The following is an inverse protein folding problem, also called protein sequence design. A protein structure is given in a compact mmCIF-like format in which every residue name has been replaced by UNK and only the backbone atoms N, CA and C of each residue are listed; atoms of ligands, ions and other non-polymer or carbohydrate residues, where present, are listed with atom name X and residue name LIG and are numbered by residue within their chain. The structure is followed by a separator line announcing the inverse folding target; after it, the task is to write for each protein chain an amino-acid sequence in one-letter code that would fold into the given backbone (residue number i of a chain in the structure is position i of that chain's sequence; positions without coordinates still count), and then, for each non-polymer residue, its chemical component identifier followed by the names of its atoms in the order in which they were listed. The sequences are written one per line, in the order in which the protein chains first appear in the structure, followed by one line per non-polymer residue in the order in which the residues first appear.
data_IF_565378765619
#
_entry.id   IF_565378765619
#
_cell.length_a   1.000
_cell.length_b   1.000
_cell.length_c   1.000
_cell.angle_alpha   90.00
_cell.angle_beta   90.00
_cell.angle_gamma   90.00
#
_symmetry.space_group_name_H-M   'P 1'
#
loop_
_entity.id
_entity.type
_entity.pdbx_description
1 polymer ?
#
# COMPACT_ATOMS: atom_id res chain seq x y z
N UNK A 1 18.68 -24.82 -9.99
CA UNK A 1 17.45 -24.25 -10.05
C UNK A 1 17.12 -25.48 -8.81
N UNK A 2 17.14 -26.07 -7.33
CA UNK A 2 16.63 -26.76 -6.80
C UNK A 2 16.85 -26.31 -5.26
N UNK A 3 17.12 -25.32 -4.50
CA UNK A 3 17.75 -24.73 -3.88
C UNK A 3 16.33 -24.50 -2.75
N UNK A 4 16.03 -23.48 -3.72
CA UNK A 4 14.77 -22.87 -2.74
C UNK A 4 13.23 -23.93 -2.52
N UNK A 5 13.11 -24.98 -3.38
CA UNK A 5 12.22 -26.02 -3.14
C UNK A 5 12.43 -26.76 -1.59
N UNK A 6 13.32 -26.61 -0.93
CA UNK A 6 13.75 -27.86 0.49
C UNK A 6 13.34 -26.89 1.46
N UNK A 7 12.89 -25.75 1.43
CA UNK A 7 12.99 -24.64 2.71
C UNK A 7 11.74 -24.31 3.33
N UNK A 8 10.71 -25.61 2.98
CA UNK A 8 9.44 -25.43 3.55
C UNK A 8 8.43 -24.15 3.14
N UNK A 9 9.14 -23.15 1.86
CA UNK A 9 8.20 -22.16 1.34
C UNK A 9 6.89 -22.57 0.86
N UNK A 10 5.83 -23.17 0.99
CA UNK A 10 5.00 -23.92 0.05
C UNK A 10 3.80 -23.52 0.95
N UNK A 11 3.55 -23.23 1.53
CA UNK A 11 2.47 -23.03 2.50
C UNK A 11 2.31 -21.50 3.77
N UNK A 12 2.90 -21.86 4.24
CA UNK A 12 3.58 -20.63 5.52
C UNK A 12 3.84 -19.89 5.55
N UNK A 13 4.55 -19.00 4.05
CA UNK A 13 4.97 -18.17 3.79
C UNK A 13 3.39 -16.99 2.90
N UNK A 14 2.58 -17.99 2.28
CA UNK A 14 1.44 -17.58 1.85
C UNK A 14 0.87 -16.74 2.49
N UNK A 15 0.52 -17.13 4.27
CA UNK A 15 -0.07 -16.47 5.07
C UNK A 15 0.52 -15.82 5.61
N UNK A 16 1.76 -15.86 5.76
CA UNK A 16 3.02 -14.23 6.55
C UNK A 16 2.42 -13.69 4.95
N UNK A 17 3.11 -13.93 4.00
CA UNK A 17 2.15 -12.81 2.61
C UNK A 17 0.69 -12.01 3.03
N UNK A 18 -0.39 -13.20 2.70
CA UNK A 18 -1.65 -12.48 3.62
C UNK A 18 -1.37 -11.71 4.52
N UNK A 19 -0.84 -11.76 5.43
CA UNK A 19 -0.70 -10.99 6.68
C UNK A 19 -0.16 -9.86 6.40
N UNK A 20 1.11 -9.72 5.39
CA UNK A 20 2.09 -8.64 5.87
C UNK A 20 1.03 -7.67 4.64
N UNK A 21 -0.03 -8.24 3.30
CA UNK A 21 -0.46 -7.65 2.40
C UNK A 21 -1.86 -7.10 3.46
N UNK A 22 -2.54 -7.54 4.43
CA UNK A 22 -3.42 -6.84 4.93
C UNK A 22 -2.68 -5.69 6.24
N UNK A 23 -2.27 -5.83 6.96
CA UNK A 23 -1.02 -5.08 7.58
C UNK A 23 -0.65 -3.96 6.90
N UNK A 24 -0.02 -4.28 5.81
CA UNK A 24 0.26 -3.01 4.74
C UNK A 24 -0.81 -1.87 4.34
N UNK A 25 -2.15 -3.07 4.12
CA UNK A 25 -3.65 -1.77 3.68
C UNK A 25 -4.02 -1.45 4.79
N UNK A 26 -4.04 -1.91 5.83
CA UNK A 26 -4.41 -0.60 7.00
C UNK A 26 -3.23 0.31 7.15
N UNK A 27 -2.41 -0.29 7.28
CA UNK A 27 -1.67 1.37 7.68
C UNK A 27 -1.61 1.94 6.52
N UNK A 28 -1.49 1.83 5.44
CA UNK A 28 -1.77 2.46 4.42
C UNK A 28 -3.26 3.15 4.79
N UNK A 29 -4.60 2.89 4.86
CA UNK A 29 -5.40 3.68 5.05
C UNK A 29 -5.24 4.57 6.51
N UNK A 30 -4.51 4.62 7.61
CA UNK A 30 -4.34 5.21 8.83
C UNK A 30 -3.25 6.16 8.46
N UNK A 31 -2.33 5.83 7.80
CA UNK A 31 -1.07 7.43 7.04
C UNK A 31 -2.62 7.68 6.61
N UNK A 32 -3.27 7.68 4.98
CA UNK A 32 -3.77 8.19 4.29
C UNK A 32 -4.84 9.33 5.07
N UNK A 33 -5.58 8.72 6.04
CA UNK A 33 -6.56 9.18 7.21
C UNK A 33 -5.90 10.70 7.94
N UNK A 34 -4.55 10.49 8.67
CA UNK A 34 -3.35 11.06 9.37
C UNK A 34 -3.61 12.17 8.46
N UNK A 35 -2.87 11.84 7.12
CA UNK A 35 -2.40 12.82 6.36
C UNK A 35 -3.34 14.24 6.12
N UNK A 36 -4.62 13.04 5.56
CA UNK A 36 -6.03 13.82 4.90
C UNK A 36 -6.35 14.61 6.20
N UNK A 37 -6.54 14.09 7.36
CA UNK A 37 -6.65 15.50 8.79
C UNK A 37 -5.44 16.28 8.43
N UNK A 38 -4.25 15.92 8.58
CA UNK A 38 -3.33 17.08 8.63
C UNK A 38 -3.23 18.28 7.86
N UNK A 39 -3.48 17.93 6.36
CA UNK A 39 -3.27 18.11 5.60
C UNK A 39 -4.18 19.44 5.48
N UNK A 40 -5.93 19.03 5.77
CA UNK A 40 -7.18 19.65 6.12
C UNK A 40 -6.80 21.04 6.91
N UNK A 41 -6.09 20.41 8.32
CA UNK A 41 -5.81 21.27 9.38
C UNK A 41 -5.16 22.37 8.41
N UNK A 42 -3.91 22.39 7.99
CA UNK A 42 -3.26 22.99 7.76
C UNK A 42 -3.46 23.91 6.30
N UNK A 43 -4.46 23.53 5.67
CA UNK A 43 -5.21 24.25 4.84
C UNK A 43 -5.98 25.31 5.61
N UNK A 44 -6.70 24.83 6.61
CA UNK A 44 -7.78 25.79 6.96
C UNK A 44 -6.37 26.71 8.29
N UNK A 45 -5.75 26.28 8.91
CA UNK A 45 -4.66 27.10 9.61
C UNK A 45 -3.79 28.22 8.52
N UNK A 46 -3.14 28.13 7.23
CA UNK A 46 -2.22 28.48 7.06
C UNK A 46 -2.54 28.96 4.95
N UNK A 47 -3.69 28.03 4.55
CA UNK A 47 -4.00 28.36 3.07
C UNK A 47 -2.74 28.10 1.90
N UNK A 48 -1.82 27.76 2.51
CA UNK A 48 -0.77 27.12 1.69
C UNK A 48 -0.85 25.36 2.09
N UNK A 49 -0.49 24.87 -0.13
CA UNK A 49 -0.39 23.68 0.57
C UNK A 49 0.84 22.84 0.89
N UNK A 50 0.98 22.96 2.08
CA UNK A 50 2.45 22.60 2.68
C UNK A 50 3.11 20.90 1.59
N UNK A 51 4.62 20.89 2.47
CA UNK A 51 5.22 19.23 2.03
C UNK A 51 3.74 18.46 2.27
N UNK A 52 3.09 18.56 3.38
CA UNK A 52 2.03 17.39 3.51
C UNK A 52 1.06 16.98 2.51
N UNK A 53 0.79 18.06 1.23
CA UNK A 53 -0.04 17.70 0.57
C UNK A 53 0.72 16.96 -0.42
N UNK A 54 1.98 17.15 -0.78
CA UNK A 54 2.98 16.66 -2.14
C UNK A 54 3.08 14.82 -1.12
N UNK A 55 3.44 14.50 0.11
CA UNK A 55 3.08 13.15 0.70
C UNK A 55 1.82 12.42 0.37
N UNK A 56 0.85 13.05 0.98
CA UNK A 56 -0.71 13.08 0.32
C UNK A 56 -0.76 12.11 -1.10
N UNK A 57 -0.55 13.20 -1.84
CA UNK A 57 -0.03 12.79 -3.50
C UNK A 57 0.49 11.30 -3.76
N UNK A 58 1.74 11.28 -2.92
CA UNK A 58 2.75 10.27 -3.15
C UNK A 58 2.16 9.41 -2.52
N UNK A 59 1.69 9.14 -1.47
CA UNK A 59 0.55 8.06 -0.40
C UNK A 59 -0.01 7.95 -1.72
N UNK A 60 -0.97 8.15 -2.36
CA UNK A 60 -1.91 8.14 -3.41
C UNK A 60 -1.42 7.30 -4.61
N UNK A 61 -0.15 8.09 -4.75
CA UNK A 61 0.20 6.92 -6.09
C UNK A 61 1.26 5.50 -5.90
N UNK A 62 1.67 5.98 -4.55
CA UNK A 62 1.99 3.98 -4.65
C UNK A 62 0.62 3.43 -4.35
N UNK A 63 -0.29 4.14 -3.57
CA UNK A 63 -1.97 2.56 -3.80
C UNK A 63 -2.52 2.67 -4.90
N UNK A 64 -1.93 3.52 -6.38
CA UNK A 64 -2.65 3.55 -7.20
C UNK A 64 -1.72 2.39 -7.75
N UNK A 65 -0.69 2.66 -7.93
CA UNK A 65 0.43 1.22 -8.51
C UNK A 65 0.46 0.28 -7.92
N UNK A 66 0.40 -0.25 -6.62
CA UNK A 66 -0.27 -1.50 -6.20
C UNK A 66 -1.41 -1.79 -6.37
N UNK A 67 -2.36 -1.06 -6.44
CA UNK A 67 -3.60 -1.53 -6.68
C UNK A 67 -4.03 -2.21 -8.04
N UNK A 68 -3.10 -1.81 -9.14
CA UNK A 68 -3.26 -2.04 -10.75
C UNK A 68 -2.29 -3.04 -10.49
N UNK A 69 -0.83 -3.27 -10.42
CA UNK A 69 0.31 -4.53 -9.83
C UNK A 69 -1.14 -5.43 -9.16
N UNK A 70 -1.94 -5.42 -8.51
CA UNK A 70 -2.71 -6.37 -8.08
C UNK A 70 -3.75 -6.67 -9.41
N UNK A 71 -4.24 -5.73 -9.69
CA UNK A 71 -5.46 -6.06 -10.81
C UNK A 71 -4.95 -7.08 -12.63
N UNK A 72 -3.60 -6.36 -12.62
CA UNK A 72 -2.78 -6.87 -13.71
C UNK A 72 -2.26 -8.76 -13.12
N UNK A 73 -2.04 -8.81 -12.23
CA UNK A 73 -1.80 -10.18 -11.12
C UNK A 73 -2.82 -10.93 -11.05
N UNK A 74 -3.98 -10.21 -11.20
CA UNK A 74 -5.31 -11.60 -11.12
C UNK A 74 -6.18 -11.67 -13.00
N UNK A 75 -6.02 -10.80 -13.92
CA UNK A 75 -6.44 -10.98 -14.82
C UNK A 75 -5.72 -11.75 -15.36
N UNK A 76 -4.30 -12.05 -14.97
CA UNK A 76 -3.53 -12.85 -15.98
C UNK A 76 -3.78 -14.40 -15.78
N UNK A 77 -3.99 -14.74 -14.39
CA UNK A 77 -4.55 -16.22 -13.66
C UNK A 77 -5.93 -16.77 -13.92
N UNK A 78 -6.85 -16.03 -14.79
CA UNK A 78 -7.92 -16.33 -15.16
C UNK A 78 -7.86 -16.90 -16.58
N UNK A 79 -7.36 -16.54 -17.26
CA UNK A 79 -7.02 -17.35 -18.73
C UNK A 79 -6.18 -18.85 -18.48
#
# INVERSE_FOLDING_TARGET
MSFFKKLGFRRSDELDLHIAFLSMRVAWVFTTIALLAWTLQEVISTGQFGVQGIIFFLSQTVFWSSNLYYTKKFSADGE
#
